data_IF_578734174322
#
_entry.id   IF_578734174322
#
_cell.length_a   1.000
_cell.length_b   1.000
_cell.length_c   1.000
_cell.angle_alpha   90.00
_cell.angle_beta   90.00
_cell.angle_gamma   90.00
#
_symmetry.space_group_name_H-M   'P 1'
#
loop_
_entity.id
_entity.type
_entity.pdbx_description
1 polymer ?
#
# COMPACT_ATOMS: atom_id res chain seq x y z
N UNK A 1 13.82 -15.34 1.04
CA UNK A 1 14.78 -15.40 2.30
C UNK A 1 15.68 -15.89 1.82
N UNK A 2 16.33 -14.24 1.24
CA UNK A 2 17.95 -14.61 0.78
C UNK A 2 18.97 -13.96 1.79
N UNK A 3 19.64 -14.08 2.60
CA UNK A 3 20.47 -13.17 3.50
C UNK A 3 21.70 -12.93 2.85
N UNK A 4 22.35 -12.35 2.63
CA UNK A 4 23.72 -11.61 2.27
C UNK A 4 23.88 -11.28 3.92
N UNK A 5 25.02 -12.22 4.39
CA UNK A 5 25.13 -12.05 5.61
C UNK A 5 25.68 -10.59 5.90
N UNK A 6 24.58 -10.31 7.07
CA UNK A 6 24.15 -8.57 7.62
C UNK A 6 22.99 -8.17 7.75
N UNK A 7 22.45 -8.09 6.41
CA UNK A 7 20.91 -7.56 5.81
C UNK A 7 19.45 -8.50 6.32
N UNK A 8 18.76 -7.85 7.39
CA UNK A 8 17.56 -8.42 6.94
C UNK A 8 16.30 -7.66 6.94
N UNK A 9 16.07 -8.24 5.71
CA UNK A 9 14.44 -7.61 4.64
C UNK A 9 13.15 -8.94 5.04
N UNK A 10 11.85 -8.14 4.73
CA UNK A 10 10.51 -8.75 4.40
C UNK A 10 9.76 -7.96 3.27
N UNK A 11 9.61 -8.72 2.75
CA UNK A 11 8.05 -8.50 1.96
C UNK A 11 7.02 -8.28 2.23
N UNK A 12 6.20 -7.40 1.66
CA UNK A 12 4.78 -7.59 2.08
C UNK A 12 4.32 -7.32 0.76
N UNK A 13 3.56 -8.17 -0.15
CA UNK A 13 2.55 -8.27 -0.80
C UNK A 13 0.92 -8.72 -1.13
N UNK A 14 0.50 -6.94 -1.38
CA UNK A 14 -1.17 -7.07 -1.16
C UNK A 14 -2.01 -7.20 -2.52
N UNK A 15 -2.38 -7.45 -2.54
CA UNK A 15 -3.85 -7.23 -3.55
C UNK A 15 -4.96 -6.14 -3.45
N UNK A 16 -4.66 -5.04 -4.23
CA UNK A 16 -6.00 -4.10 -4.36
C UNK A 16 -6.80 -4.43 -5.52
N UNK A 17 -8.22 -5.04 -5.16
CA UNK A 17 -8.96 -5.09 -6.35
C UNK A 17 -10.13 -3.80 -5.99
N UNK A 18 -10.30 -3.00 -7.50
CA UNK A 18 -10.89 -2.27 -7.89
C UNK A 18 -12.37 -2.64 -8.43
N UNK A 19 -13.43 -1.74 -7.84
CA UNK A 19 -14.53 -2.29 -8.92
C UNK A 19 -14.53 -1.89 -10.54
N UNK A 20 -15.25 -1.95 -10.68
CA UNK A 20 -15.56 -1.19 -12.38
C UNK A 20 -15.91 0.16 -12.48
N UNK A 21 -15.28 0.81 -12.60
CA UNK A 21 -15.23 2.70 -12.91
C UNK A 21 -15.64 2.58 -14.28
N UNK A 22 -16.73 4.07 -14.03
CA UNK A 22 -16.99 4.62 -15.41
C UNK A 22 -16.30 5.72 -15.94
N UNK A 23 -16.25 6.05 -16.84
CA UNK A 23 -15.68 7.09 -17.38
C UNK A 23 -15.55 8.38 -16.42
N UNK A 24 -17.22 8.83 -16.27
CA UNK A 24 -17.41 9.92 -15.59
C UNK A 24 -16.37 10.26 -14.30
N UNK A 25 -16.73 9.10 -13.77
CA UNK A 25 -15.57 8.45 -12.50
C UNK A 25 -14.59 9.12 -11.99
N UNK A 26 -13.91 8.56 -13.38
CA UNK A 26 -12.52 8.71 -13.43
C UNK A 26 -12.07 10.08 -13.46
N UNK A 27 -13.37 11.22 -14.82
CA UNK A 27 -12.56 11.79 -15.22
C UNK A 27 -12.89 13.06 -13.83
N UNK A 28 -13.96 12.66 -12.85
CA UNK A 28 -14.32 13.60 -11.53
C UNK A 28 -13.18 13.08 -10.80
N UNK A 29 -12.51 11.99 -10.19
CA UNK A 29 -11.15 11.56 -9.70
C UNK A 29 -9.68 12.43 -9.81
N UNK A 30 -9.72 12.63 -12.09
CA UNK A 30 -8.35 13.17 -11.94
C UNK A 30 -8.22 14.53 -11.70
N UNK A 31 -9.93 15.16 -11.84
CA UNK A 31 -9.82 16.53 -11.63
C UNK A 31 -9.98 16.62 -10.09
N UNK A 32 -9.57 16.06 -9.26
CA UNK A 32 -9.71 16.27 -7.75
C UNK A 32 -7.92 16.31 -7.54
N UNK A 33 -7.16 16.37 -8.41
CA UNK A 33 -5.26 16.45 -8.71
C UNK A 33 -4.81 14.78 -7.37
N UNK A 34 -6.09 14.39 -6.92
CA UNK A 34 -5.26 13.25 -6.00
C UNK A 34 -4.59 12.43 -6.63
N UNK A 35 -4.89 12.08 -7.82
CA UNK A 35 -4.02 10.93 -8.46
C UNK A 35 -2.53 11.07 -9.21
N UNK A 36 -2.18 12.82 -9.14
CA UNK A 36 -0.93 13.25 -9.16
C UNK A 36 0.02 12.91 -8.09
N UNK A 37 1.18 12.88 -8.67
CA UNK A 37 2.20 12.19 -7.76
C UNK A 37 2.38 10.63 -7.09
N UNK A 38 1.46 9.85 -7.48
CA UNK A 38 0.79 8.54 -6.31
C UNK A 38 1.39 7.90 -7.96
N UNK A 39 2.06 6.03 -7.59
CA UNK A 39 2.06 5.44 -8.19
C UNK A 39 0.85 4.82 -8.86
N UNK A 40 0.49 4.47 -9.71
CA UNK A 40 -0.76 3.82 -10.47
C UNK A 40 -1.74 4.53 -9.87
N UNK A 41 -1.79 5.65 -10.36
CA UNK A 41 -2.35 7.30 -9.87
C UNK A 41 -3.79 6.93 -8.95
N UNK A 42 -3.08 6.48 -7.75
CA UNK A 42 -4.50 6.33 -6.92
C UNK A 42 -3.73 6.05 -5.31
N UNK A 43 -4.40 6.44 -4.85
CA UNK A 43 -4.22 6.62 -2.88
C UNK A 43 -5.23 5.96 -2.29
N UNK A 44 -4.73 4.93 -1.57
CA UNK A 44 -5.54 3.94 -0.87
C UNK A 44 -6.85 5.09 0.65
N UNK A 45 -5.39 6.01 0.87
CA UNK A 45 -6.09 6.74 2.41
C UNK A 45 -6.73 7.85 1.75
N UNK A 46 -7.12 8.24 0.57
CA UNK A 46 -7.45 9.09 0.07
C UNK A 46 -9.39 9.16 -0.80
N UNK A 47 -9.69 9.52 -1.61
CA UNK A 47 -10.91 9.56 -2.88
C UNK A 47 -11.16 8.51 -3.45
N UNK A 48 -9.86 7.51 -4.13
CA UNK A 48 -9.79 6.39 -4.49
C UNK A 48 -10.55 5.44 -3.66
N UNK A 49 -10.76 5.77 -2.44
CA UNK A 49 -10.94 4.32 -1.07
C UNK A 49 -12.22 3.87 -1.89
N UNK A 50 -12.84 4.89 -2.77
CA UNK A 50 -14.41 4.76 -2.96
C UNK A 50 -14.59 3.47 -4.50
N UNK A 51 -13.64 3.36 -4.81
CA UNK A 51 -12.96 3.04 -6.27
C UNK A 51 -13.17 0.88 -5.30
N UNK A 52 -12.42 1.01 -3.99
CA UNK A 52 -11.74 -0.16 -4.12
C UNK A 52 -12.48 -0.90 -3.30
N UNK A 53 -13.09 -2.17 -3.81
CA UNK A 53 -13.82 -3.18 -3.51
C UNK A 53 -13.02 -4.76 -2.06
N UNK A 54 -11.93 -4.65 -2.71
CA UNK A 54 -11.34 -5.26 -1.78
C UNK A 54 -9.38 -5.42 -1.32
N UNK A 55 -9.40 -5.58 -0.44
CA UNK A 55 -7.56 -5.38 -0.38
C UNK A 55 -7.15 -6.87 0.56
N UNK A 56 -6.56 -7.96 -0.15
CA UNK A 56 -5.97 -8.70 0.48
C UNK A 56 -4.39 -8.69 0.38
N UNK A 57 -3.88 -8.73 2.40
CA UNK A 57 -2.85 -8.13 2.06
C UNK A 57 -2.68 -7.44 3.70
N UNK A 58 -1.61 -6.44 3.27
CA UNK A 58 -1.24 -5.45 4.26
C UNK A 58 -2.06 -3.90 3.87
N UNK A 59 -2.89 -3.47 4.66
CA UNK A 59 -3.01 -1.95 4.07
C UNK A 59 -1.92 -0.86 4.09
N UNK A 60 -1.05 -1.28 5.74
CA UNK A 60 0.12 -0.71 5.87
C UNK A 60 1.02 -0.60 5.05
N UNK A 61 1.30 -1.65 4.33
CA UNK A 61 2.22 -2.00 3.21
C UNK A 61 1.90 -1.45 1.98
N UNK A 62 0.48 -1.30 1.57
CA UNK A 62 -0.10 -0.36 0.61
C UNK A 62 0.31 1.07 1.01
N UNK A 63 0.24 1.40 2.11
CA UNK A 63 0.49 2.56 2.07
C UNK A 63 1.97 3.40 2.26
N UNK A 64 3.05 2.28 2.20
CA UNK A 64 4.23 1.98 2.41
C UNK A 64 5.20 1.75 3.02
N UNK A 65 4.74 0.84 3.95
CA UNK A 65 5.61 0.26 5.35
C UNK A 65 4.83 -0.70 6.07
N UNK A 66 4.54 -1.89 5.66
CA UNK A 66 4.02 -3.29 6.19
C UNK A 66 4.47 -3.01 7.86
N UNK A 67 3.56 -2.43 8.98
CA UNK A 67 4.43 -2.40 10.12
C UNK A 67 4.12 -4.04 10.58
N UNK A 68 3.67 -4.64 10.06
CA UNK A 68 3.79 -6.07 10.73
C UNK A 68 5.06 -6.69 10.43
N UNK A 69 5.92 -6.87 9.44
CA UNK A 69 7.08 -7.18 9.24
C UNK A 69 8.02 -6.21 9.64
N UNK A 70 7.71 -5.06 9.58
CA UNK A 70 8.74 -3.96 10.22
C UNK A 70 8.86 -3.86 11.54
N UNK A 71 7.92 -4.13 12.24
CA UNK A 71 7.99 -4.22 14.00
C UNK A 71 8.56 -5.66 14.18
N UNK A 72 7.86 -6.74 13.56
CA UNK A 72 9.13 -7.91 13.47
C UNK A 72 10.55 -7.88 13.39
N UNK A 73 10.96 -7.21 11.92
CA UNK A 73 13.13 -7.02 11.80
C UNK A 73 13.13 -5.91 12.97
N UNK A 74 12.16 -5.00 13.55
CA UNK A 74 12.75 -4.30 14.65
C UNK A 74 12.68 -4.64 16.10
N UNK A 75 12.04 -6.09 16.26
CA UNK A 75 11.85 -6.88 17.67
C UNK A 75 13.76 -7.42 17.12
N UNK A 76 13.68 -7.99 15.94
CA UNK A 76 14.86 -8.72 15.70
C UNK A 76 16.15 -8.12 15.77
N UNK A 77 15.80 -6.46 15.87
CA UNK A 77 17.26 -5.92 16.01
C UNK A 77 17.17 -5.49 17.53
N UNK A 78 16.64 -5.82 18.36
CA UNK A 78 16.70 -5.72 20.43
C UNK A 78 15.71 -4.26 20.18
N UNK A 79 14.59 -3.48 19.12
CA UNK A 79 14.01 -2.61 19.27
C UNK A 79 12.53 -2.77 20.17
N UNK A 80 11.70 -1.97 21.22
CA UNK A 80 10.68 -2.30 21.00
C UNK A 80 9.93 -1.28 21.62
N UNK A 81 8.91 -1.10 21.24
CA UNK A 81 7.84 -0.14 21.11
C UNK A 81 6.11 -0.72 21.47
#
# INVERSE_FOLDING_TARGET
>A
VATSAGQRHALSISHVTFRPMLAPEIERYVASGEPLGKAGAYGIQGRAAEFVERIDGSYSGIMGLPLFETAALLREAGLHF
#
